data_IF_883497613630
#
_entry.id   IF_883497613630
#
_cell.length_a   1.000
_cell.length_b   1.000
_cell.length_c   1.000
_cell.angle_alpha   90.00
_cell.angle_beta   90.00
_cell.angle_gamma   90.00
#
_symmetry.space_group_name_H-M   'P 1'
#
loop_
_entity.id
_entity.type
_entity.pdbx_description
1 polymer ?
#
# COMPACT_ATOMS: atom_id res chain seq x y z
N UNK A 1 -5.32 8.50 1.57
CA UNK A 1 -5.98 8.03 0.73
C UNK A 1 -6.84 9.29 0.35
N UNK A 2 -6.89 10.38 0.94
CA UNK A 2 -8.05 11.47 0.85
C UNK A 2 -7.21 12.50 -0.17
N UNK A 3 -5.93 12.49 -0.55
CA UNK A 3 -5.14 13.14 -1.63
C UNK A 3 -5.83 12.66 -2.41
N UNK A 4 -5.67 10.63 -2.58
CA UNK A 4 -6.16 10.31 -4.06
C UNK A 4 -7.64 10.62 -4.04
N UNK A 5 -8.11 10.94 -3.21
CA UNK A 5 -10.20 11.25 -3.26
C UNK A 5 -10.19 12.66 -3.90
N UNK A 6 -9.21 13.29 -3.97
CA UNK A 6 -9.49 14.75 -4.22
C UNK A 6 -8.96 14.40 -5.89
N UNK A 7 -8.33 13.89 -6.08
CA UNK A 7 -7.66 13.29 -7.62
C UNK A 7 -8.18 12.87 -8.49
N UNK A 8 -10.01 12.33 -8.00
CA UNK A 8 -10.62 11.66 -8.16
C UNK A 8 -9.91 9.92 -8.50
N UNK A 9 -9.27 9.46 -8.10
CA UNK A 9 -8.53 8.12 -7.89
C UNK A 9 -9.22 7.46 -6.73
N UNK A 10 -8.93 6.23 -6.86
CA UNK A 10 -9.08 5.41 -6.00
C UNK A 10 -8.42 5.00 -4.63
N UNK A 11 -9.30 6.28 -3.46
CA UNK A 11 -8.72 6.18 -2.31
C UNK A 11 -7.74 5.21 -1.77
N UNK A 12 -6.53 5.04 -1.99
CA UNK A 12 -5.51 4.47 -1.65
C UNK A 12 -4.62 4.98 -1.28
N UNK A 13 -4.19 5.36 0.22
CA UNK A 13 -3.02 5.91 0.32
C UNK A 13 -2.08 4.77 1.63
N UNK A 14 -0.16 5.14 1.16
CA UNK A 14 0.40 4.32 2.05
C UNK A 14 1.78 5.40 2.65
N UNK A 15 2.51 4.87 3.16
CA UNK A 15 3.74 5.61 3.60
C UNK A 15 4.72 4.52 4.67
N UNK A 16 5.79 4.70 4.10
CA UNK A 16 6.71 3.87 4.90
C UNK A 16 7.82 4.82 5.91
N UNK A 17 7.96 4.12 7.32
CA UNK A 17 8.56 4.62 8.32
C UNK A 17 9.85 3.97 8.23
N UNK A 18 10.92 4.71 8.60
CA UNK A 18 12.55 3.69 9.23
C UNK A 18 12.80 4.82 10.31
N UNK A 19 13.28 4.21 11.12
CA UNK A 19 13.95 5.14 12.49
C UNK A 19 12.94 5.75 12.80
N UNK A 20 11.72 5.61 13.13
CA UNK A 20 10.73 6.57 13.54
C UNK A 20 10.25 7.78 12.46
N UNK A 21 10.51 7.70 11.27
CA UNK A 21 10.97 8.44 10.47
C UNK A 21 9.96 8.26 9.19
N UNK A 22 9.17 9.03 8.95
CA UNK A 22 8.24 8.56 7.57
C UNK A 22 9.17 8.99 5.99
N UNK A 23 9.70 8.19 5.34
CA UNK A 23 10.44 8.23 4.83
C UNK A 23 10.20 8.20 3.02
N UNK A 24 9.02 7.91 2.94
CA UNK A 24 7.98 7.84 1.62
C UNK A 24 6.27 8.23 2.21
N UNK A 25 5.68 8.85 0.90
CA UNK A 25 4.42 9.30 1.31
C UNK A 25 3.74 8.89 -0.08
N UNK A 26 2.89 8.28 -0.49
CA UNK A 26 1.74 7.64 -1.72
C UNK A 26 1.06 7.39 -1.92
N UNK A 27 0.05 7.91 -2.72
CA UNK A 27 -1.49 7.61 -3.04
C UNK A 27 -1.60 7.45 -4.10
N UNK A 28 -2.82 6.01 -4.99
CA UNK A 28 -2.95 5.85 -6.12
C UNK A 28 -2.78 6.64 -6.91
N UNK A 29 -2.38 6.70 -8.22
CA UNK A 29 -2.08 7.51 -9.36
C UNK A 29 -2.34 7.28 -11.01
N UNK A 30 -3.07 5.94 -10.82
CA UNK A 30 -3.24 4.87 -12.54
C UNK A 30 -3.80 6.16 -13.33
N UNK A 31 -4.52 6.52 -12.56
CA UNK A 31 -5.63 7.34 -13.77
C UNK A 31 -4.46 8.56 -14.28
N UNK A 32 -4.14 9.43 -12.88
CA UNK A 32 -3.48 10.38 -13.18
C UNK A 32 -2.11 10.47 -14.06
N UNK A 33 -1.30 9.51 -13.94
CA UNK A 33 -0.38 9.13 -14.79
C UNK A 33 -0.23 8.07 -15.64
N UNK A 34 -1.79 7.36 -16.25
CA UNK A 34 -2.29 7.00 -17.03
C UNK A 34 -1.54 5.60 -17.40
N UNK A 35 -1.13 5.00 -15.90
CA UNK A 35 -0.17 3.49 -15.73
C UNK A 35 -1.00 3.17 -14.46
N UNK A 36 -1.29 1.77 -14.99
CA UNK A 36 -2.09 0.43 -14.25
C UNK A 36 -0.99 -0.01 -13.25
N UNK A 37 0.66 0.52 -13.30
CA UNK A 37 1.37 0.13 -11.91
C UNK A 37 1.60 1.44 -11.08
N UNK A 38 0.85 1.96 -11.08
CA UNK A 38 1.03 3.28 -10.22
C UNK A 38 0.14 3.30 -9.29
N UNK A 39 0.07 2.53 -8.37
CA UNK A 39 -0.59 2.09 -6.86
C UNK A 39 0.44 2.84 -5.76
N UNK A 40 0.12 3.36 -5.09
CA UNK A 40 0.80 3.80 -3.67
C UNK A 40 1.19 2.71 -3.01
N UNK A 41 1.26 1.40 -3.02
CA UNK A 41 2.84 0.68 -2.32
C UNK A 41 3.73 0.59 -3.38
N UNK A 42 3.68 0.65 -5.19
CA UNK A 42 4.33 0.46 -5.26
C UNK A 42 5.58 2.06 -5.78
N UNK A 43 4.85 3.24 -5.75
CA UNK A 43 5.66 4.14 -5.49
C UNK A 43 6.15 4.62 -4.16
N UNK A 44 5.44 4.12 -2.99
CA UNK A 44 6.42 4.26 -1.78
C UNK A 44 7.27 3.30 -1.89
N UNK A 45 7.83 2.27 -2.57
CA UNK A 45 8.75 0.85 -2.46
C UNK A 45 9.34 1.83 -3.54
N UNK A 46 9.75 2.60 -4.44
CA UNK A 46 10.56 3.55 -5.48
C UNK A 46 10.80 4.43 -4.59
N UNK A 47 10.26 5.26 -3.97
CA UNK A 47 10.34 6.22 -3.26
C UNK A 47 11.57 6.32 -2.13
N UNK A 48 11.19 5.06 -1.21
CA UNK A 48 11.86 4.57 0.31
C UNK A 48 12.87 4.07 -0.48
N UNK A 49 13.73 3.07 -1.44
CA UNK A 49 14.35 2.85 -2.06
C UNK A 49 15.54 3.83 -2.73
N UNK A 50 15.18 5.01 -2.87
CA UNK A 50 15.86 6.26 -3.49
C UNK A 50 16.03 6.74 -2.39
N UNK A 51 15.49 6.78 -1.27
CA UNK A 51 15.71 7.79 0.12
C UNK A 51 16.97 7.17 0.64
N UNK A 52 16.47 5.74 0.86
CA UNK A 52 17.70 4.61 1.74
C UNK A 52 19.43 4.50 0.58
N UNK A 53 18.79 4.87 -0.28
CA UNK A 53 20.24 4.13 -1.61
C UNK A 53 20.32 3.18 -1.74
N UNK A 54 19.22 2.02 -1.09
CA UNK A 54 19.18 0.50 -1.72
C UNK A 54 18.14 -0.04 -1.45
N UNK A 55 17.95 -1.03 -2.45
CA UNK A 55 17.04 -1.99 -2.88
C UNK A 55 15.61 -2.37 -1.83
N UNK A 56 16.34 -2.91 -0.98
CA UNK A 56 16.07 -3.69 0.46
C UNK A 56 15.48 -2.46 1.31
N UNK A 57 14.26 -2.71 2.19
CA UNK A 57 13.45 -2.03 2.75
C UNK A 57 14.12 -2.60 4.43
N UNK A 58 14.56 -3.24 4.32
CA UNK A 58 14.87 -4.10 5.98
C UNK A 58 15.14 -2.47 6.89
N UNK A 59 14.27 -2.67 8.11
CA UNK A 59 13.96 -1.84 9.00
C UNK A 59 13.18 -1.06 8.69
N UNK A 60 12.19 -1.89 7.87
CA UNK A 60 11.27 -0.36 7.32
C UNK A 60 9.91 -1.06 7.91
N UNK A 61 8.75 -0.39 8.14
CA UNK A 61 7.41 -0.41 7.83
C UNK A 61 6.47 0.38 7.12
N UNK A 62 5.55 -0.44 5.97
CA UNK A 62 5.09 0.01 5.58
C UNK A 62 3.29 -0.16 6.00
N UNK A 63 2.81 1.41 5.72
CA UNK A 63 1.38 1.12 6.22
C UNK A 63 0.39 1.41 5.48
N UNK A 64 -0.74 0.95 4.98
CA UNK A 64 -1.13 0.90 3.83
C UNK A 64 -2.67 0.79 4.06
N UNK A 65 -3.57 1.62 3.83
CA UNK A 65 -5.00 1.74 3.65
C UNK A 65 -5.82 0.40 3.91
N UNK A 66 -5.21 0.15 2.25
CA UNK A 66 -6.49 -1.14 1.60
C UNK A 66 -5.55 -2.04 1.15
N UNK A 67 -5.38 -3.31 1.69
CA UNK A 67 -4.84 -4.48 1.27
C UNK A 67 -4.10 -4.48 0.61
N UNK A 68 -2.50 -4.76 -0.01
CA UNK A 68 -1.73 -5.00 -1.48
C UNK A 68 -2.21 -5.80 -2.36
N UNK A 69 -2.50 -5.87 -3.01
CA UNK A 69 -3.09 -6.59 -4.40
C UNK A 69 -1.98 -7.97 -4.43
N UNK A 70 -1.80 -8.54 -6.20
CA UNK A 70 -1.23 -9.49 -6.23
C UNK A 70 0.13 -8.74 -6.47
N UNK A 71 0.48 -7.85 -7.58
CA UNK A 71 1.08 -7.04 -8.24
C UNK A 71 2.35 -6.65 -6.79
N UNK A 72 1.51 -5.52 -5.93
CA UNK A 72 1.94 -5.23 -4.91
C UNK A 72 2.90 -6.03 -3.67
N UNK A 73 2.28 -7.28 -3.40
CA UNK A 73 2.59 -8.03 -2.44
C UNK A 73 3.80 -8.81 -3.46
N UNK A 74 3.80 -9.21 -4.60
CA UNK A 74 5.00 -9.38 -5.39
C UNK A 74 6.62 -7.89 -4.72
N UNK A 75 5.92 -6.80 -5.19
CA UNK A 75 6.86 -6.07 -4.72
C UNK A 75 7.83 -6.23 -3.61
N UNK A 76 6.64 -6.32 -2.60
CA UNK A 76 6.82 -6.38 -1.24
C UNK A 76 7.78 -7.71 -0.95
N UNK A 77 7.42 -8.43 -1.33
CA UNK A 77 8.44 -9.56 -1.23
C UNK A 77 9.57 -9.37 -1.36
N UNK A 78 10.12 -8.90 -2.72
CA UNK A 78 11.12 -8.63 -3.04
C UNK A 78 11.73 -7.52 -2.81
N UNK A 79 11.42 -6.61 -2.31
CA UNK A 79 11.97 -5.29 -0.82
C UNK A 79 12.40 -5.75 0.21
N UNK A 80 11.49 -7.16 0.84
CA UNK A 80 12.18 -7.72 2.14
C UNK A 80 11.93 -6.90 3.04
N UNK A 81 10.84 -5.97 2.75
CA UNK A 81 10.50 -5.13 4.05
C UNK A 81 10.02 -5.90 5.01
N UNK A 82 10.28 -5.10 6.51
CA UNK A 82 10.26 -5.91 7.90
C UNK A 82 8.88 -6.00 8.51
N UNK A 83 7.81 -5.02 7.75
CA UNK A 83 6.54 -5.22 8.67
C UNK A 83 5.50 -4.40 7.23
N UNK A 84 4.38 -4.79 7.38
CA UNK A 84 3.80 -4.59 6.71
C UNK A 84 1.80 -4.24 7.52
N UNK A 85 1.58 -2.98 7.44
CA UNK A 85 0.53 -2.72 8.52
C UNK A 85 -0.89 -2.23 7.52
N UNK A 86 -1.73 -2.95 7.43
CA UNK A 86 -3.01 -3.13 6.62
C UNK A 86 -3.84 -2.80 7.49
N UNK A 87 -5.13 -1.65 6.19
CA UNK A 87 -5.96 -0.65 7.30
C UNK A 87 -7.32 -2.19 7.59
N UNK A 88 -8.01 -2.13 6.08
CA UNK A 88 -8.88 -2.59 4.84
C UNK A 88 -8.69 -3.97 4.47
N UNK A 89 -9.14 -5.12 5.03
CA UNK A 89 -9.11 -6.49 3.98
C UNK A 89 -9.41 -6.10 2.30
N UNK A 90 -9.06 -6.70 1.43
CA UNK A 90 -9.55 -6.76 0.29
C UNK A 90 -10.06 -8.33 -0.04
N UNK A 91 -10.85 -8.82 0.12
CA UNK A 91 -11.36 -9.94 -0.25
C UNK A 91 -11.02 -10.77 -1.78
N UNK A 92 -11.43 -9.45 -2.87
CA UNK A 92 -11.78 -10.35 -4.45
C UNK A 92 -9.87 -10.02 -5.06
N UNK A 93 -9.15 -8.94 -4.23
CA UNK A 93 -8.08 -8.47 -5.12
C UNK A 93 -6.61 -8.39 -4.21
N UNK A 94 -7.13 -9.08 -3.09
CA UNK A 94 -5.50 -8.61 -1.46
C UNK A 94 -5.18 -10.25 -1.82
N UNK A 95 -3.82 -10.08 -1.53
CA UNK A 95 -2.71 -11.41 -1.34
C UNK A 95 -3.23 -12.58 -0.88
N UNK A 96 -3.62 -12.17 0.34
CA UNK A 96 -4.11 -12.92 1.48
C UNK A 96 -4.89 -14.18 1.65
N UNK A 97 -5.99 -13.83 0.83
CA UNK A 97 -6.94 -14.83 0.33
C UNK A 97 -6.68 -15.41 -1.02
N UNK A 98 -5.72 -15.13 -1.66
CA UNK A 98 -4.73 -15.72 -2.66
C UNK A 98 -4.43 -16.23 -1.88
N UNK A 99 -4.06 -16.85 -1.34
CA UNK A 99 -2.84 -18.00 -0.60
C UNK A 99 -1.39 -17.18 -0.50
N UNK A 100 -0.87 -15.98 -1.25
CA UNK A 100 0.19 -15.67 -1.05
C UNK A 100 1.16 -15.33 0.06
N UNK A 101 2.48 -15.23 -0.25
CA UNK A 101 3.09 -14.62 1.49
C UNK A 101 4.23 -13.40 1.02
N UNK A 102 4.28 -13.00 1.99
CA UNK A 102 5.21 -11.69 1.95
C UNK A 102 6.53 -12.36 2.05
N UNK A 103 7.24 -11.57 2.35
CA UNK A 103 8.95 -12.34 2.70
C UNK A 103 8.76 -13.08 3.80
N UNK A 104 9.28 -14.08 4.07
CA UNK A 104 9.39 -14.63 5.48
C UNK A 104 9.50 -14.27 6.39
N UNK A 105 10.39 -12.95 6.88
CA UNK A 105 10.87 -12.60 7.69
C UNK A 105 9.96 -11.01 7.78
N UNK A 106 8.50 -11.07 6.91
CA UNK A 106 7.60 -9.55 7.15
C UNK A 106 7.01 -10.05 7.83
N UNK A 107 6.59 -9.23 8.96
CA UNK A 107 5.71 -8.98 10.21
C UNK A 107 4.26 -8.13 8.79
N UNK A 108 3.23 -9.04 8.73
CA UNK A 108 1.87 -8.87 8.80
C UNK A 108 0.66 -8.32 9.61
N UNK A 109 0.36 -7.13 9.84
CA UNK A 109 -0.62 -6.58 10.86
C UNK A 109 -1.91 -6.58 9.95
N UNK A 110 -3.24 -6.79 10.19
CA UNK A 110 -4.29 -6.48 9.58
C UNK A 110 -5.22 -6.01 10.97
N UNK A 111 -6.43 -5.02 9.56
CA UNK A 111 -7.06 -4.46 10.79
C UNK A 111 -6.70 -2.95 11.53
N UNK A 112 -6.49 -2.33 11.37
CA UNK A 112 -5.52 -0.98 11.84
C UNK A 112 -6.92 0.00 11.08
N UNK A 113 -7.66 0.65 11.85
CA UNK A 113 -8.57 1.31 11.18
C UNK A 113 -9.38 0.96 10.41
N UNK A 114 -9.84 -0.17 10.12
CA UNK A 114 -10.53 -1.15 9.66
C UNK A 114 -11.49 -0.23 8.73
N UNK A 115 -12.50 -0.20 9.58
CA UNK A 115 -13.54 0.55 9.39
C UNK A 115 -13.44 1.78 8.37
N UNK A 116 -12.83 2.74 8.51
CA UNK A 116 -12.26 4.26 8.11
C UNK A 116 -11.77 4.06 6.92
N UNK A 117 -10.89 3.04 6.99
CA UNK A 117 -10.41 2.57 5.57
C UNK A 117 -10.92 1.92 4.58
N UNK A 118 -12.17 0.79 4.94
CA UNK A 118 -13.06 0.00 3.79
C UNK A 118 -14.06 1.03 3.84
N UNK A 119 -14.68 2.28 4.20
CA UNK A 119 -15.64 3.01 4.19
C UNK A 119 -15.29 3.93 2.83
N UNK A 120 -14.16 4.44 2.74
CA UNK A 120 -13.72 5.84 1.89
C UNK A 120 -13.80 4.77 0.79
N UNK A 121 -13.29 3.71 0.29
CA UNK A 121 -13.04 3.29 -0.78
C UNK A 121 -14.52 2.69 -1.13
N UNK A 122 -15.12 2.14 -0.11
CA UNK A 122 -17.10 1.75 -0.57
C UNK A 122 -17.17 2.61 -1.19
N UNK A 123 -17.29 4.17 -0.61
CA UNK A 123 -18.10 5.30 -0.67
C UNK A 123 -17.50 5.55 -1.92
N UNK A 124 -16.36 5.45 -2.50
CA UNK A 124 -15.83 6.36 -4.03
C UNK A 124 -16.24 5.40 -5.31
N UNK A 125 -16.69 4.36 -4.74
CA UNK A 125 -17.17 2.81 -6.18
C UNK A 125 -18.60 3.57 -5.89
N UNK A 126 -19.02 3.47 -4.66
CA UNK A 126 -20.78 3.74 -4.86
C UNK A 126 -21.24 4.99 -5.74
N UNK A 127 -20.29 6.03 -5.32
CA UNK A 127 -20.62 7.69 -6.30
C UNK A 127 -20.23 7.43 -7.39
N UNK A 128 -19.45 6.63 -8.14
CA UNK A 128 -19.47 6.26 -9.20
C UNK A 128 -20.28 5.30 -10.33
N UNK A 129 -21.38 4.84 -9.49
CA UNK A 129 -22.44 4.06 -10.14
C UNK A 129 -23.14 4.77 -10.64
#
# INVERSE_FOLDING_TARGET
AEKALEKDEVPIGCIIVSNDRVIARSHNLTETLTDVTAHAEMQAITSAANFLGGKYLQNCTLYVTLEPCVMCSGALAWSQISKVVIGARDEQRGFINKGLSLHPKTEVVTGVLEKECSEIVKDFFKNKR
#
